data_IF_185223565588
#
_entry.id   IF_185223565588
#
_cell.length_a   1.000
_cell.length_b   1.000
_cell.length_c   1.000
_cell.angle_alpha   90.00
_cell.angle_beta   90.00
_cell.angle_gamma   90.00
#
_symmetry.space_group_name_H-M   'P 1'
#
loop_
_entity.id
_entity.type
_entity.pdbx_description
1 polymer ?
#
# COMPACT_ATOMS: atom_id res chain seq x y z
N UNK A 1 6.74 -4.33 9.20
CA UNK A 1 6.14 -5.40 8.50
C UNK A 1 6.21 -4.55 7.48
N UNK A 2 5.94 -5.25 6.33
CA UNK A 2 6.76 -4.56 5.00
C UNK A 2 5.14 -4.71 4.62
N UNK A 3 4.68 -3.14 3.59
CA UNK A 3 3.55 -3.36 2.38
C UNK A 3 3.14 -4.78 2.39
N UNK A 4 3.74 -5.76 1.63
CA UNK A 4 3.76 -7.06 1.45
C UNK A 4 2.63 -7.71 2.40
N UNK A 5 3.10 -8.33 3.59
CA UNK A 5 2.38 -8.96 4.63
C UNK A 5 1.01 -8.40 5.21
N UNK A 6 1.08 -6.59 4.91
CA UNK A 6 0.01 -6.40 5.60
C UNK A 6 -1.46 -6.32 4.80
N UNK A 7 -0.95 -6.18 3.44
CA UNK A 7 -1.84 -6.55 1.88
C UNK A 7 -2.32 -8.62 2.38
N UNK A 8 -0.91 -9.00 2.66
CA UNK A 8 -1.57 -10.79 2.81
C UNK A 8 -2.33 -10.47 3.89
N UNK A 9 -2.30 -9.64 5.14
CA UNK A 9 -3.28 -9.69 6.14
C UNK A 9 -4.63 -9.71 6.15
N UNK A 10 -4.71 -8.83 4.97
CA UNK A 10 -6.29 -8.02 4.88
C UNK A 10 -6.76 -9.27 3.61
N UNK A 11 -5.86 -10.77 3.31
CA UNK A 11 -6.37 -11.33 2.56
C UNK A 11 -6.69 -10.81 0.89
N UNK A 12 -5.76 -9.73 0.43
CA UNK A 12 -6.34 -8.58 -0.78
C UNK A 12 -5.25 -9.49 -2.06
N UNK A 13 -5.39 -9.18 -3.12
CA UNK A 13 -4.85 -9.56 -3.88
C UNK A 13 -3.64 -8.18 -4.22
N UNK A 14 -2.99 -8.00 -5.53
CA UNK A 14 -2.44 -6.22 -5.49
C UNK A 14 -3.52 -5.16 -6.04
N UNK A 15 -4.19 -6.15 -7.07
CA UNK A 15 -5.34 -5.43 -7.54
C UNK A 15 -6.49 -4.82 -6.88
N UNK A 16 -6.86 -5.18 -6.08
CA UNK A 16 -7.96 -5.65 -4.88
C UNK A 16 -7.50 -4.21 -3.83
N UNK A 17 -6.04 -4.46 -3.35
CA UNK A 17 -5.21 -3.18 -2.83
C UNK A 17 -5.05 -2.04 -3.04
N UNK A 18 -4.64 -2.08 -4.54
CA UNK A 18 -4.46 -0.65 -5.64
C UNK A 18 -6.00 0.07 -5.22
N UNK A 19 -7.12 -0.61 -6.01
CA UNK A 19 -8.46 -0.25 -5.59
C UNK A 19 -9.02 0.15 -4.50
N UNK A 20 -8.28 -0.66 -3.25
CA UNK A 20 -9.38 -0.22 -1.97
C UNK A 20 -8.59 1.39 -1.40
N UNK A 21 -7.09 1.65 -1.63
CA UNK A 21 -6.37 2.70 -1.91
C UNK A 21 -6.73 3.78 -3.17
N UNK A 22 -7.22 3.21 -3.82
CA UNK A 22 -7.91 4.40 -4.89
C UNK A 22 -5.86 4.70 -5.82
N UNK A 23 -5.74 3.52 -6.57
CA UNK A 23 -4.65 3.74 -7.17
C UNK A 23 -4.69 2.62 -8.12
N UNK A 24 -3.86 2.54 -9.18
CA UNK A 24 -3.65 1.96 -10.26
C UNK A 24 -3.04 1.01 -9.81
N UNK A 25 -3.24 -0.52 -10.50
CA UNK A 25 -2.86 -1.83 -9.97
C UNK A 25 -1.24 -2.01 -10.24
N UNK A 26 -0.68 -1.34 -11.13
CA UNK A 26 0.98 -1.11 -11.61
C UNK A 26 1.53 -0.35 -10.75
N UNK A 27 1.00 0.58 -10.33
CA UNK A 27 1.70 2.06 -9.09
C UNK A 27 1.76 0.79 -8.16
N UNK A 28 0.83 0.14 -7.53
CA UNK A 28 1.08 -0.54 -6.15
C UNK A 28 1.87 -1.39 -6.52
N UNK A 29 2.04 -2.34 -7.81
CA UNK A 29 2.87 -3.39 -7.79
C UNK A 29 4.36 -2.58 -7.62
N UNK A 30 4.71 -1.40 -8.06
CA UNK A 30 6.38 -1.14 -8.03
C UNK A 30 6.50 -0.36 -6.96
N UNK A 31 4.97 -0.20 -6.14
CA UNK A 31 5.38 0.34 -4.60
C UNK A 31 5.83 -0.98 -3.76
N UNK A 32 5.10 -1.79 -3.52
CA UNK A 32 5.39 -3.14 -2.77
C UNK A 32 6.44 -3.84 -3.19
N UNK A 33 7.08 -3.72 -4.67
CA UNK A 33 8.16 -4.14 -4.91
C UNK A 33 9.54 -4.04 -4.63
N UNK A 34 9.13 -2.57 -4.08
CA UNK A 34 10.62 -1.45 -3.83
C UNK A 34 11.04 -0.86 -5.28
N UNK A 35 10.18 -1.02 -6.58
CA UNK A 35 11.18 -0.44 -7.53
C UNK A 35 10.63 0.84 -7.67
N UNK A 36 9.53 1.30 -7.00
CA UNK A 36 9.57 2.66 -6.79
C UNK A 36 9.05 3.28 -5.49
N UNK A 37 9.61 4.22 -4.71
CA UNK A 37 9.32 5.21 -3.73
C UNK A 37 7.77 5.42 -3.66
N UNK A 38 7.23 5.11 -2.91
CA UNK A 38 5.54 5.51 -1.72
C UNK A 38 5.52 7.22 -2.37
N UNK A 39 4.74 7.93 -3.14
CA UNK A 39 4.30 9.64 -3.01
C UNK A 39 3.74 9.58 -2.35
N UNK A 40 4.07 10.96 -1.58
CA UNK A 40 3.42 11.71 -0.51
C UNK A 40 1.64 11.33 -0.76
N UNK A 41 1.19 11.84 -1.74
CA UNK A 41 -0.23 11.58 -2.37
C UNK A 41 -0.80 9.56 -2.05
N UNK A 42 0.39 8.87 -2.24
CA UNK A 42 0.25 7.47 -1.96
C UNK A 42 -0.17 6.87 -0.32
N UNK A 43 0.67 8.08 0.48
CA UNK A 43 0.80 7.72 1.56
C UNK A 43 -0.43 8.26 2.18
N UNK A 44 -1.02 9.60 1.83
CA UNK A 44 -2.27 9.98 2.59
C UNK A 44 -3.69 9.19 2.14
N UNK A 45 -3.33 8.45 0.76
CA UNK A 45 -4.53 7.53 0.13
C UNK A 45 -4.38 6.75 1.12
N UNK A 46 -3.26 6.02 1.37
CA UNK A 46 -3.35 4.66 2.44
C UNK A 46 -3.92 4.77 3.62
N UNK A 47 -3.62 5.87 4.38
CA UNK A 47 -3.99 6.00 5.61
C UNK A 47 -5.32 6.50 5.69
N UNK A 48 -5.94 7.15 4.68
CA UNK A 48 -6.97 7.55 4.52
C UNK A 48 -8.15 5.89 4.48
N UNK A 49 -7.60 5.11 3.40
CA UNK A 49 -8.29 3.80 3.36
C UNK A 49 -7.71 3.09 4.77
N UNK A 50 -6.77 2.82 5.23
CA UNK A 50 -6.34 2.55 6.17
C UNK A 50 -6.24 3.28 7.52
N UNK A 51 -6.87 4.24 8.33
CA UNK A 51 -6.52 4.92 9.68
C UNK A 51 -5.56 4.38 10.65
N UNK A 52 -5.82 3.24 10.73
CA UNK A 52 -5.49 2.18 11.73
C UNK A 52 -3.92 1.40 11.24
N UNK A 53 -3.18 1.53 10.13
CA UNK A 53 -2.23 1.21 9.39
C UNK A 53 -1.27 2.32 9.94
N UNK A 54 0.29 1.72 10.69
CA UNK A 54 1.29 2.60 10.88
C UNK A 54 1.96 2.38 9.80
N UNK A 55 2.04 3.59 8.66
CA UNK A 55 2.69 3.75 7.40
C UNK A 55 4.23 3.59 7.80
N UNK A 56 4.86 4.16 9.06
CA UNK A 56 6.67 3.67 9.31
C UNK A 56 6.74 2.78 9.66
N UNK A 57 5.86 1.81 10.13
CA UNK A 57 6.18 0.34 9.77
C UNK A 57 6.11 -0.49 8.67
N UNK A 58 5.72 -0.02 7.67
CA UNK A 58 5.20 -0.54 6.11
C UNK A 58 6.28 0.13 5.26
N UNK A 59 7.25 0.54 5.71
CA UNK A 59 8.29 1.69 4.96
C UNK A 59 9.89 1.86 5.53
N UNK A 60 9.99 1.78 6.90
CA UNK A 60 11.09 1.21 7.71
C UNK A 60 11.19 -0.10 8.18
#
# INVERSE_FOLDING_TARGET
>A
MNLKRFRASLRLNQKQMAEKIGVSASYYYKVESGMRYPSFCFLQKLKIAFPKANVDELFF
#
